data_IF_817752286922
#
_entry.id   IF_817752286922
#
_cell.length_a   1.000
_cell.length_b   1.000
_cell.length_c   1.000
_cell.angle_alpha   90.00
_cell.angle_beta   90.00
_cell.angle_gamma   90.00
#
_symmetry.space_group_name_H-M   'P 1'
#
loop_
_entity.id
_entity.type
_entity.pdbx_description
1 polymer ?
#
# COMPACT_ATOMS: atom_id res chain seq x y z
N UNK A 1 -49.74 0.53 55.51
CA UNK A 1 -49.91 -1.01 56.58
C UNK A 1 -49.56 -1.96 55.03
N UNK A 2 -48.47 -3.36 56.05
CA UNK A 2 -48.19 -4.02 55.02
C UNK A 2 -47.35 -4.00 53.66
N UNK A 3 -46.36 -4.94 54.17
CA UNK A 3 -45.17 -5.67 54.63
C UNK A 3 -45.41 -6.71 53.94
N UNK A 4 -43.84 -7.60 53.88
CA UNK A 4 -43.62 -9.28 53.06
C UNK A 4 -43.49 -9.17 51.82
N UNK A 5 -42.78 -10.15 51.00
CA UNK A 5 -40.95 -10.42 51.94
C UNK A 5 -40.40 -11.00 50.59
N UNK A 6 -39.11 -10.36 50.73
CA UNK A 6 -37.90 -11.55 50.69
C UNK A 6 -37.97 -12.56 49.30
N UNK A 7 -36.62 -12.01 48.44
CA UNK A 7 -35.35 -12.68 48.51
C UNK A 7 -35.07 -14.21 48.57
N UNK A 8 -34.47 -14.79 48.31
CA UNK A 8 -33.28 -14.95 46.76
C UNK A 8 -33.04 -16.54 46.11
N UNK A 9 -32.30 -16.61 45.56
CA UNK A 9 -31.77 -18.09 44.88
C UNK A 9 -30.61 -17.51 43.91
N UNK A 10 -29.15 -17.68 44.33
CA UNK A 10 -27.63 -17.99 44.28
C UNK A 10 -27.73 -19.24 44.42
N UNK A 11 -27.69 -19.75 43.06
CA UNK A 11 -26.58 -21.79 43.59
C UNK A 11 -26.19 -21.65 41.98
N UNK A 12 -25.07 -22.22 41.81
CA UNK A 12 -23.63 -22.65 42.63
C UNK A 12 -23.01 -23.09 41.11
N UNK A 13 -21.62 -22.72 41.22
CA UNK A 13 -20.37 -23.75 40.71
C UNK A 13 -20.86 -24.63 39.67
N UNK A 14 -19.88 -24.55 38.39
CA UNK A 14 -19.03 -24.78 38.17
C UNK A 14 -18.63 -25.13 36.49
N UNK A 15 -17.57 -24.95 35.45
CA UNK A 15 -17.40 -25.65 34.21
C UNK A 15 -17.01 -26.96 34.20
N UNK A 16 -16.94 -27.88 33.24
CA UNK A 16 -16.25 -28.39 32.72
C UNK A 16 -15.01 -28.12 31.26
N UNK A 17 -13.61 -28.18 32.23
CA UNK A 17 -12.83 -29.14 31.99
C UNK A 17 -12.13 -29.01 30.39
N UNK A 18 -10.59 -28.87 30.90
CA UNK A 18 -9.56 -29.21 29.73
C UNK A 18 -8.99 -30.63 30.02
N UNK A 19 -9.15 -31.28 29.23
CA UNK A 19 -8.22 -32.25 28.74
C UNK A 19 -8.97 -33.03 27.17
N UNK A 20 -7.98 -33.11 26.58
CA UNK A 20 -7.37 -33.77 25.39
C UNK A 20 -6.84 -33.49 24.39
N UNK A 21 -5.38 -33.20 24.58
CA UNK A 21 -4.44 -34.33 23.93
C UNK A 21 -4.00 -34.50 22.57
N UNK A 22 -3.06 -33.72 22.06
CA UNK A 22 -1.63 -34.29 21.43
C UNK A 22 -1.99 -35.26 20.22
N UNK A 23 -1.89 -33.85 19.21
CA UNK A 23 -0.97 -34.58 18.13
C UNK A 23 0.50 -33.68 17.36
N UNK A 24 1.08 -34.29 18.10
CA UNK A 24 2.96 -33.54 17.41
C UNK A 24 2.68 -33.66 15.41
N UNK A 25 3.09 -32.73 15.09
CA UNK A 25 4.69 -33.05 14.17
C UNK A 25 5.09 -31.56 13.31
N UNK A 26 6.43 -31.14 14.09
CA UNK A 26 8.08 -31.28 14.22
C UNK A 26 8.39 -30.18 13.22
N UNK A 27 9.44 -29.79 13.83
CA UNK A 27 10.04 -28.52 13.00
C UNK A 27 11.18 -28.69 12.14
N UNK A 28 11.39 -28.61 10.91
CA UNK A 28 12.55 -28.78 10.10
C UNK A 28 13.38 -27.05 10.67
N UNK A 29 14.83 -27.50 10.59
CA UNK A 29 15.40 -26.64 11.01
C UNK A 29 16.69 -27.31 10.09
N UNK A 30 17.41 -26.22 9.04
CA UNK A 30 18.78 -26.23 8.67
C UNK A 30 18.99 -27.21 8.17
N UNK A 31 20.18 -27.35 6.80
CA UNK A 31 21.49 -27.66 6.76
C UNK A 31 21.91 -26.71 5.37
N UNK A 32 23.72 -26.23 5.79
CA UNK A 32 24.21 -25.90 4.59
C UNK A 32 25.27 -27.00 4.26
N UNK A 33 26.06 -27.43 3.61
CA UNK A 33 27.22 -27.80 3.09
C UNK A 33 27.06 -27.76 1.30
N UNK A 34 28.22 -26.80 0.60
CA UNK A 34 29.36 -26.76 0.34
C UNK A 34 29.60 -27.60 -1.03
N UNK A 35 30.52 -27.49 -2.03
CA UNK A 35 30.62 -28.51 -3.21
C UNK A 35 30.47 -27.88 -4.18
N UNK A 36 31.06 -27.22 -5.20
CA UNK A 36 32.53 -27.36 -5.55
C UNK A 36 32.60 -28.34 -6.62
N UNK A 37 32.41 -28.01 -7.77
CA UNK A 37 32.98 -28.50 -9.33
C UNK A 37 32.29 -28.65 -10.64
N UNK A 38 32.89 -27.81 -11.69
CA UNK A 38 33.17 -27.92 -13.22
C UNK A 38 32.03 -28.14 -13.80
N UNK A 39 32.36 -27.35 -14.90
CA UNK A 39 31.81 -27.31 -16.79
C UNK A 39 32.88 -28.42 -16.98
N UNK A 40 31.75 -28.94 -17.65
CA UNK A 40 32.64 -29.82 -18.99
C UNK A 40 32.30 -29.08 -20.10
N UNK A 41 34.16 -28.68 -20.69
CA UNK A 41 34.13 -28.63 -21.75
C UNK A 41 34.83 -29.84 -22.99
N UNK A 42 34.34 -29.50 -23.83
CA UNK A 42 34.31 -30.68 -25.07
C UNK A 42 34.97 -30.55 -25.95
N UNK A 43 36.14 -30.96 -25.75
CA UNK A 43 37.27 -31.15 -26.58
C UNK A 43 37.37 -32.12 -27.69
N UNK A 44 37.71 -32.13 -28.94
CA UNK A 44 38.08 -32.77 -29.96
C UNK A 44 37.68 -31.98 -31.30
N UNK A 45 38.31 -32.00 -31.95
CA UNK A 45 40.01 -32.10 -32.80
C UNK A 45 39.98 -33.29 -33.60
N UNK A 46 40.68 -32.62 -34.94
CA UNK A 46 41.00 -34.03 -35.29
C UNK A 46 40.98 -33.57 -37.44
N UNK A 47 42.09 -32.88 -38.08
CA UNK A 47 42.98 -33.39 -39.05
C UNK A 47 42.38 -32.53 -40.95
N UNK A 48 42.67 -32.29 -41.23
CA UNK A 48 42.43 -31.90 -42.54
C UNK A 48 43.25 -32.68 -43.67
N UNK A 49 42.85 -33.40 -45.19
CA UNK A 49 43.51 -33.55 -45.78
C UNK A 49 43.10 -33.40 -47.23
N UNK A 50 43.22 -32.66 -48.49
CA UNK A 50 43.34 -33.02 -49.76
C UNK A 50 42.71 -32.18 -49.98
N UNK A 51 43.44 -30.67 -51.13
CA UNK A 51 43.21 -30.48 -52.34
C UNK A 51 43.33 -31.70 -53.13
N UNK A 52 42.55 -31.67 -54.08
CA UNK A 52 41.93 -32.01 -55.47
C UNK A 52 41.38 -31.75 -56.90
N UNK A 53 42.34 -31.02 -57.78
CA UNK A 53 41.57 -30.28 -58.63
C UNK A 53 40.66 -31.09 -59.59
N UNK A 54 39.13 -30.22 -60.01
CA UNK A 54 39.07 -30.82 -61.28
C UNK A 54 38.59 -29.28 -62.42
N UNK A 55 39.98 -29.53 -63.18
CA UNK A 55 39.32 -28.47 -64.65
C UNK A 55 38.49 -29.07 -65.34
N UNK A 56 37.52 -28.67 -65.74
CA UNK A 56 36.82 -28.76 -66.52
C UNK A 56 35.92 -27.47 -66.95
N UNK A 57 36.40 -26.58 -68.22
CA UNK A 57 36.23 -25.66 -68.96
C UNK A 57 34.92 -25.59 -69.55
N UNK A 58 34.73 -24.01 -69.89
CA UNK A 58 32.90 -23.81 -71.29
C UNK A 58 32.44 -22.61 -70.55
N UNK A 59 32.40 -21.59 -71.17
CA UNK A 59 32.02 -20.19 -70.69
C UNK A 59 30.40 -20.11 -70.91
N UNK A 60 29.58 -19.52 -69.71
CA UNK A 60 27.99 -19.22 -70.29
C UNK A 60 27.17 -19.76 -69.03
N UNK A 61 27.62 -19.22 -68.37
CA UNK A 61 26.15 -19.13 -66.96
C UNK A 61 26.22 -17.71 -66.35
N UNK A 62 26.74 -16.56 -66.84
CA UNK A 62 26.50 -14.94 -66.40
C UNK A 62 25.19 -14.57 -66.14
N UNK A 63 24.44 -15.57 -66.35
CA UNK A 63 22.84 -15.13 -66.60
C UNK A 63 22.10 -15.52 -65.32
N UNK A 64 22.47 -16.03 -64.00
CA UNK A 64 21.76 -16.53 -62.99
C UNK A 64 21.81 -15.74 -61.74
N UNK A 65 22.59 -14.61 -62.06
CA UNK A 65 22.82 -13.73 -60.77
C UNK A 65 22.65 -12.39 -60.46
N UNK A 66 21.22 -11.84 -61.58
CA UNK A 66 21.08 -10.93 -61.39
C UNK A 66 19.02 -10.71 -61.17
N UNK A 67 18.64 -11.79 -60.57
CA UNK A 67 17.24 -11.86 -60.26
C UNK A 67 16.94 -12.62 -59.32
N UNK A 68 17.89 -12.92 -58.11
CA UNK A 68 17.98 -12.73 -56.99
C UNK A 68 18.66 -12.18 -55.86
N UNK A 69 18.20 -10.87 -55.50
CA UNK A 69 17.92 -10.10 -54.31
C UNK A 69 16.60 -9.70 -54.28
N UNK A 70 16.26 -10.23 -53.90
CA UNK A 70 14.96 -10.66 -53.10
C UNK A 70 15.23 -10.16 -51.90
N UNK A 71 14.91 -8.74 -51.71
CA UNK A 71 14.54 -7.87 -50.55
C UNK A 71 14.93 -8.35 -49.21
N UNK A 72 15.87 -9.35 -48.54
CA UNK A 72 15.89 -9.50 -46.74
C UNK A 72 16.13 -7.97 -46.34
N UNK A 73 17.26 -7.19 -47.08
CA UNK A 73 16.98 -6.05 -46.81
C UNK A 73 15.86 -4.93 -46.31
N UNK A 74 15.18 -4.98 -46.88
CA UNK A 74 14.06 -3.93 -47.06
C UNK A 74 12.99 -4.83 -46.05
N UNK A 75 12.99 -6.11 -45.99
CA UNK A 75 12.11 -6.96 -44.79
C UNK A 75 12.12 -6.46 -43.66
N UNK A 76 13.39 -6.40 -42.90
CA UNK A 76 14.34 -6.45 -41.88
C UNK A 76 14.35 -4.32 -41.43
N UNK A 77 14.22 -3.71 -42.75
CA UNK A 77 13.75 -2.10 -42.41
C UNK A 77 12.16 -2.00 -41.65
N UNK A 78 11.02 -2.75 -43.06
CA UNK A 78 10.04 -3.10 -42.49
C UNK A 78 9.72 -3.40 -40.95
N UNK A 79 10.18 -4.77 -40.62
CA UNK A 79 9.80 -5.10 -39.20
C UNK A 79 10.14 -4.09 -38.46
N UNK A 80 11.60 -3.44 -38.35
CA UNK A 80 12.01 -2.30 -37.28
C UNK A 80 11.18 -1.45 -37.09
N UNK A 81 11.11 -0.81 -38.18
CA UNK A 81 9.96 0.63 -38.44
C UNK A 81 8.50 -0.01 -37.66
N UNK A 82 7.94 -0.79 -37.81
CA UNK A 82 6.98 -1.92 -37.44
C UNK A 82 6.80 -2.07 -35.77
N UNK A 83 7.75 -2.83 -35.57
CA UNK A 83 8.07 -2.41 -33.92
C UNK A 83 8.32 -1.54 -33.48
N UNK A 84 8.90 -0.35 -33.60
CA UNK A 84 8.94 0.99 -33.41
C UNK A 84 7.53 1.58 -33.43
N UNK A 85 6.75 1.76 -34.38
CA UNK A 85 5.49 2.19 -34.54
C UNK A 85 4.29 1.60 -33.44
N UNK A 86 4.74 0.25 -33.43
CA UNK A 86 3.67 -0.54 -32.65
C UNK A 86 4.27 -0.69 -30.97
N UNK A 87 5.31 -0.64 -30.55
CA UNK A 87 5.61 -0.66 -29.52
C UNK A 87 5.50 1.32 -28.77
N UNK A 88 5.60 2.02 -29.64
CA UNK A 88 4.84 3.50 -29.26
C UNK A 88 3.27 3.46 -29.34
N UNK A 89 2.76 2.76 -30.26
CA UNK A 89 1.12 2.92 -30.14
C UNK A 89 0.74 1.63 -29.32
N UNK A 90 1.46 0.73 -28.66
CA UNK A 90 1.21 -0.12 -27.37
C UNK A 90 1.64 1.00 -26.06
N UNK A 91 2.44 1.79 -26.11
CA UNK A 91 2.31 2.71 -24.83
C UNK A 91 1.41 3.14 -25.08
N UNK A 92 1.10 4.05 -25.91
CA UNK A 92 -0.42 5.38 -25.82
C UNK A 92 -1.73 4.38 -25.08
N UNK A 93 -1.70 2.80 -26.07
CA UNK A 93 -2.73 2.26 -25.45
C UNK A 93 -2.70 2.16 -24.06
N UNK A 94 -1.26 1.54 -23.40
CA UNK A 94 -1.17 1.06 -22.07
C UNK A 94 -1.47 2.58 -21.22
N UNK A 95 -0.66 4.16 -21.91
CA UNK A 95 -1.35 5.06 -20.89
C UNK A 95 -2.20 5.31 -20.82
N UNK A 96 -3.35 5.17 -21.79
CA UNK A 96 -4.66 5.52 -21.94
C UNK A 96 -5.66 4.73 -20.97
N UNK A 97 -5.42 3.16 -21.36
CA UNK A 97 -6.18 2.29 -20.68
C UNK A 97 -5.83 2.35 -18.86
N UNK A 98 -4.47 2.46 -18.76
CA UNK A 98 -3.79 2.26 -17.40
C UNK A 98 -4.19 3.79 -16.56
N UNK A 99 -4.30 4.69 -17.28
CA UNK A 99 -4.55 6.25 -17.08
C UNK A 99 -6.50 6.08 -16.73
N UNK A 100 -7.55 5.39 -17.47
CA UNK A 100 -9.05 5.05 -17.28
C UNK A 100 -8.80 4.33 -16.00
N UNK A 101 -8.26 3.36 -15.82
CA UNK A 101 -8.52 2.27 -15.08
C UNK A 101 -7.68 2.78 -13.35
N UNK A 102 -6.84 3.60 -13.91
CA UNK A 102 -6.94 4.27 -12.19
C UNK A 102 -7.69 5.28 -11.91
N UNK A 103 -8.13 6.06 -12.77
CA UNK A 103 -8.95 6.97 -12.63
C UNK A 103 -10.44 6.17 -11.89
N UNK A 104 -11.10 5.00 -12.44
CA UNK A 104 -12.21 4.26 -12.17
C UNK A 104 -11.96 4.03 -11.17
N UNK A 105 -10.59 2.56 -10.43
CA UNK A 105 -10.72 1.91 -9.03
C UNK A 105 -9.71 2.74 -7.86
N UNK A 106 -9.34 3.79 -7.99
CA UNK A 106 -8.11 4.46 -7.10
C UNK A 106 -9.04 4.95 -6.29
N UNK A 107 -10.25 5.77 -6.46
CA UNK A 107 -11.46 5.78 -5.21
C UNK A 107 -11.72 4.54 -4.40
N UNK A 108 -12.28 3.71 -5.06
CA UNK A 108 -12.76 2.25 -4.72
C UNK A 108 -11.69 1.99 -3.41
N UNK A 109 -10.54 2.29 -3.72
CA UNK A 109 -9.12 1.73 -3.15
C UNK A 109 -8.99 2.44 -1.85
N UNK A 110 -9.13 3.49 -2.19
CA UNK A 110 -8.81 4.46 -0.80
C UNK A 110 -9.91 4.38 -0.28
N UNK A 111 -11.14 4.12 -0.38
CA UNK A 111 -12.51 3.97 0.85
C UNK A 111 -11.53 3.11 1.86
N UNK A 112 -11.56 1.86 0.77
CA UNK A 112 -11.25 0.44 2.24
C UNK A 112 -10.13 0.73 2.82
N UNK A 113 -8.91 1.51 2.27
CA UNK A 113 -8.22 1.87 3.50
C UNK A 113 -8.24 3.06 4.19
N UNK A 114 -9.49 3.72 4.24
CA UNK A 114 -9.88 4.80 4.55
C UNK A 114 -10.50 3.99 5.94
N UNK A 115 -11.52 2.98 5.71
CA UNK A 115 -12.21 2.17 6.65
C UNK A 115 -11.39 0.66 7.14
N UNK A 116 -10.32 0.71 6.69
CA UNK A 116 -9.17 0.13 7.59
C UNK A 116 -8.57 1.03 8.62
N UNK A 117 -7.95 1.91 8.04
CA UNK A 117 -7.70 2.64 9.47
C UNK A 117 -8.35 3.33 9.94
N UNK A 118 -9.49 3.88 9.40
CA UNK A 118 -10.60 3.53 11.08
C UNK A 118 -10.70 2.88 12.21
N UNK A 119 -10.75 1.22 11.33
CA UNK A 119 -10.83 0.23 12.39
C UNK A 119 -9.63 0.22 12.99
N UNK A 120 -8.21 0.60 12.19
CA UNK A 120 -7.26 0.51 13.21
C UNK A 120 -7.17 1.39 14.73
N UNK A 121 -8.14 2.24 14.74
CA UNK A 121 -8.29 3.40 15.77
C UNK A 121 -9.31 2.77 16.92
N UNK A 122 -9.87 1.76 16.67
CA UNK A 122 -10.70 0.67 17.55
C UNK A 122 -9.64 -0.02 18.19
N UNK A 123 -8.76 -0.48 17.56
CA UNK A 123 -8.36 -1.71 18.35
C UNK A 123 -7.32 -1.01 19.86
N UNK A 124 -7.34 -1.83 20.62
CA UNK A 124 -6.79 -1.85 22.59
C UNK A 124 -5.64 -1.14 22.28
N UNK A 125 -5.00 -1.61 21.32
CA UNK A 125 -3.22 -1.35 21.62
C UNK A 125 -2.80 -0.13 21.21
N UNK A 126 -2.35 0.69 21.71
CA UNK A 126 -2.10 2.25 20.95
C UNK A 126 -0.77 2.22 19.54
N UNK A 127 -0.26 0.88 19.39
CA UNK A 127 0.76 0.91 17.97
C UNK A 127 -0.60 1.10 16.94
N UNK A 128 -1.31 0.32 16.95
CA UNK A 128 -1.99 0.32 15.81
C UNK A 128 -3.04 1.56 16.00
N UNK A 129 -3.46 2.06 16.62
CA UNK A 129 -4.12 3.74 17.20
C UNK A 129 -2.96 4.27 16.24
N UNK A 130 -2.09 4.39 16.76
CA UNK A 130 -0.76 6.02 15.85
C UNK A 130 -0.78 5.53 14.21
N UNK A 131 -0.82 4.23 13.86
CA UNK A 131 -0.35 3.70 12.45
C UNK A 131 -2.03 4.00 11.60
N UNK A 132 -3.36 3.48 12.19
CA UNK A 132 -4.27 4.28 11.73
C UNK A 132 -4.27 5.73 11.27
N UNK A 133 -3.96 6.30 12.29
CA UNK A 133 -3.90 7.65 12.45
C UNK A 133 -3.51 8.52 11.53
N UNK A 134 -2.35 7.70 11.57
CA UNK A 134 -1.23 7.89 10.47
C UNK A 134 -1.46 8.05 8.84
N UNK A 135 -1.80 6.74 8.32
CA UNK A 135 -2.79 6.52 7.66
C UNK A 135 -3.28 6.98 7.41
N UNK A 136 -4.58 7.71 8.13
CA UNK A 136 -5.59 8.79 7.50
C UNK A 136 -5.42 9.71 7.51
N UNK A 137 -4.07 10.73 8.33
CA UNK A 137 -3.52 11.73 7.97
C UNK A 137 -3.04 11.75 6.50
N UNK A 138 -2.17 10.57 6.10
CA UNK A 138 -2.33 10.86 4.58
C UNK A 138 -3.50 11.11 3.50
N UNK A 139 -4.50 10.48 3.75
CA UNK A 139 -5.57 10.24 3.17
C UNK A 139 -6.05 12.02 3.04
N UNK A 140 -6.00 13.00 3.97
CA UNK A 140 -6.45 14.16 4.44
C UNK A 140 -5.62 15.18 3.34
N UNK A 141 -5.51 14.95 2.05
CA UNK A 141 -4.94 15.87 0.95
C UNK A 141 -5.71 16.66 0.84
N UNK A 142 -6.86 16.67 -0.49
CA UNK A 142 -7.82 17.50 -0.71
C UNK A 142 -9.36 17.50 -0.04
N UNK A 143 -9.57 18.70 0.12
CA UNK A 143 -11.28 19.24 0.94
C UNK A 143 -11.98 17.85 0.80
N UNK A 144 -11.95 17.45 -0.89
CA UNK A 144 -13.18 15.87 -1.00
C UNK A 144 -12.57 14.36 -0.39
N UNK A 145 -11.35 14.45 -0.21
CA UNK A 145 -11.11 13.25 1.16
C UNK A 145 -11.12 13.40 2.09
N UNK A 146 -10.63 14.52 3.17
CA UNK A 146 -10.55 15.43 4.23
C UNK A 146 -12.47 14.78 4.89
N UNK A 147 -13.44 15.63 3.78
CA UNK A 147 -14.32 15.50 3.95
C UNK A 147 -15.05 13.69 3.95
N UNK A 148 -14.13 13.20 3.15
CA UNK A 148 -14.67 12.00 2.98
C UNK A 148 -14.42 10.67 4.28
N UNK A 149 -12.97 11.30 5.26
CA UNK A 149 -12.80 10.40 6.14
C UNK A 149 -13.52 10.98 6.89
N UNK A 150 -14.38 12.22 7.35
CA UNK A 150 -15.48 12.78 8.19
C UNK A 150 -16.67 11.86 7.99
N UNK A 151 -16.77 11.60 7.18
CA UNK A 151 -18.24 10.86 6.20
C UNK A 151 -18.23 9.57 6.59
N UNK A 152 -17.07 8.85 6.69
CA UNK A 152 -16.52 7.74 7.34
C UNK A 152 -16.77 7.29 9.02
N UNK A 153 -16.26 8.45 9.52
CA UNK A 153 -16.45 8.44 11.01
C UNK A 153 -15.36 8.66 11.63
N UNK A 154 -13.81 8.66 10.47
CA UNK A 154 -12.90 9.10 10.97
C UNK A 154 -12.42 10.40 11.87
N UNK A 155 -13.30 11.58 11.57
CA UNK A 155 -13.03 12.33 12.16
C UNK A 155 -13.27 12.17 13.93
N UNK A 156 -14.23 11.50 14.02
CA UNK A 156 -14.75 10.99 15.82
C UNK A 156 -14.19 10.28 16.38
N UNK A 157 -13.23 8.72 15.56
CA UNK A 157 -12.37 8.33 16.18
C UNK A 157 -11.05 8.91 16.35
N UNK A 158 -10.43 9.93 15.98
CA UNK A 158 -9.46 10.48 15.88
C UNK A 158 -9.97 11.43 17.11
N UNK A 159 -10.76 11.61 17.61
CA UNK A 159 -11.08 12.54 19.02
C UNK A 159 -10.99 11.45 20.24
N UNK A 160 -11.70 10.38 19.73
CA UNK A 160 -11.87 9.16 20.64
C UNK A 160 -10.43 8.61 21.13
N UNK A 161 -9.65 8.82 19.79
CA UNK A 161 -8.13 8.12 20.01
C UNK A 161 -7.51 9.20 20.75
N UNK A 162 -7.72 10.48 20.44
CA UNK A 162 -7.13 11.57 21.24
C UNK A 162 -7.19 11.68 23.13
N UNK A 163 -8.56 11.90 23.31
CA UNK A 163 -9.05 11.56 24.42
C UNK A 163 -8.65 10.58 25.60
N UNK A 164 -8.26 8.94 24.91
CA UNK A 164 -8.14 7.82 25.34
C UNK A 164 -6.62 7.52 25.61
N UNK A 165 -5.37 8.52 24.82
CA UNK A 165 -4.48 8.34 24.20
C UNK A 165 -3.51 8.67 25.84
N UNK A 166 -2.58 7.57 26.20
CA UNK A 166 -1.79 7.81 27.14
C UNK A 166 -0.59 8.00 26.90
N UNK A 167 -0.11 7.59 25.56
CA UNK A 167 1.36 7.91 25.15
C UNK A 167 1.09 8.74 24.15
N UNK A 168 2.36 9.71 23.98
CA UNK A 168 3.12 10.96 23.37
C UNK A 168 2.69 10.95 22.07
N UNK A 169 2.98 9.52 21.46
CA UNK A 169 3.50 9.17 20.27
C UNK A 169 2.05 9.27 19.36
N UNK A 170 1.28 8.56 20.21
CA UNK A 170 -0.12 8.72 19.63
C UNK A 170 -0.89 9.96 19.39
N UNK A 171 -0.63 10.63 20.42
CA UNK A 171 -1.18 11.57 20.95
C UNK A 171 -0.80 12.45 19.80
N UNK A 172 0.34 12.33 19.32
CA UNK A 172 1.04 13.39 18.21
C UNK A 172 0.09 12.92 16.81
N UNK A 173 0.46 11.71 16.45
CA UNK A 173 -0.05 11.16 15.41
C UNK A 173 -1.40 11.80 15.53
N UNK A 174 -2.22 11.56 16.28
CA UNK A 174 -3.63 11.80 16.34
C UNK A 174 -3.70 13.73 15.95
N UNK A 175 -3.08 14.42 16.62
CA UNK A 175 -3.11 15.79 16.39
C UNK A 175 -2.36 15.96 15.45
N UNK A 176 -1.38 15.72 14.45
CA UNK A 176 -0.97 15.92 13.28
C UNK A 176 -2.05 15.68 12.29
N UNK A 177 -3.14 14.66 12.67
CA UNK A 177 -3.83 14.17 11.46
C UNK A 177 -5.26 14.93 11.68
N UNK A 178 -5.90 15.59 12.80
CA UNK A 178 -6.74 16.34 13.05
C UNK A 178 -6.20 17.72 12.63
N UNK A 179 -4.86 18.49 13.13
CA UNK A 179 -4.70 19.49 11.90
C UNK A 179 -4.78 18.76 10.25
N UNK A 180 -4.49 17.68 9.48
CA UNK A 180 -4.14 17.64 8.64
C UNK A 180 -5.85 17.60 8.12
N UNK A 181 -6.56 17.58 8.77
CA UNK A 181 -8.18 17.85 8.63
C UNK A 181 -8.78 19.17 8.67
N UNK A 182 -8.40 20.16 9.48
CA UNK A 182 -9.14 21.54 9.88
C UNK A 182 -8.35 22.56 8.76
N UNK A 183 -7.74 21.75 7.66
CA UNK A 183 -7.32 22.75 6.76
C UNK A 183 -8.53 23.08 6.11
N UNK A 184 -9.36 22.27 5.87
CA UNK A 184 -10.53 22.39 5.31
C UNK A 184 -12.08 22.64 6.01
N UNK A 185 -12.45 24.30 5.77
CA UNK A 185 -13.67 24.55 6.90
C UNK A 185 -14.39 23.90 7.28
N UNK A 186 -15.20 23.01 6.17
CA UNK A 186 -16.35 22.00 6.59
C UNK A 186 -15.74 20.81 7.61
N UNK A 187 -14.78 20.67 7.37
CA UNK A 187 -13.87 19.38 7.89
C UNK A 187 -13.46 19.89 9.66
N UNK A 188 -13.32 21.30 9.40
CA UNK A 188 -13.27 22.13 10.85
C UNK A 188 -14.28 22.17 11.78
N UNK A 189 -15.36 22.52 10.67
CA UNK A 189 -16.10 22.90 11.48
C UNK A 189 -17.41 21.74 11.77
N UNK A 190 -17.14 20.39 11.47
CA UNK A 190 -17.33 18.88 11.82
C UNK A 190 -16.82 18.96 13.48
N UNK A 191 -15.19 19.05 13.42
CA UNK A 191 -14.17 19.05 14.70
C UNK A 191 -14.86 20.24 15.79
N UNK A 192 -15.01 20.90 15.21
CA UNK A 192 -15.94 21.65 16.24
C UNK A 192 -17.49 21.50 16.96
N UNK A 193 -18.23 20.55 16.19
CA UNK A 193 -19.52 20.28 16.44
C UNK A 193 -19.28 19.21 17.41
N UNK A 194 -18.17 17.99 17.07
CA UNK A 194 -18.05 17.07 17.72
C UNK A 194 -17.23 17.24 19.33
N UNK A 195 -17.09 18.59 19.58
CA UNK A 195 -16.06 18.78 20.74
C UNK A 195 -14.65 18.94 20.75
N UNK A 196 -14.08 18.65 19.37
CA UNK A 196 -12.78 19.00 19.39
C UNK A 196 -11.82 20.00 20.16
N UNK A 197 -12.54 21.43 20.23
CA UNK A 197 -11.89 22.24 21.02
C UNK A 197 -11.41 21.76 22.70
N UNK A 198 -12.70 21.06 23.06
CA UNK A 198 -12.28 21.14 24.54
C UNK A 198 -11.02 19.74 24.92
N UNK A 199 -11.49 19.15 23.89
CA UNK A 199 -10.63 17.09 23.94
C UNK A 199 -9.06 17.81 23.51
N UNK A 200 -8.86 18.73 22.58
CA UNK A 200 -8.14 19.31 22.26
C UNK A 200 -6.90 20.36 23.46
N UNK A 201 -7.97 21.17 23.73
CA UNK A 201 -7.23 22.51 24.76
C UNK A 201 -7.02 21.33 25.97
N UNK A 202 -7.57 20.04 26.63
CA UNK A 202 -7.19 19.54 27.73
C UNK A 202 -6.16 18.30 27.48
N UNK A 203 -5.55 18.42 26.31
CA UNK A 203 -4.71 17.21 26.45
C UNK A 203 -3.21 17.90 26.86
N UNK A 204 -2.21 17.07 27.33
CA UNK A 204 -1.37 17.16 27.79
C UNK A 204 -0.38 17.38 26.79
N UNK A 205 0.53 18.86 27.46
CA UNK A 205 1.95 18.71 26.50
C UNK A 205 2.74 17.50 26.58
N UNK A 206 4.13 17.74 25.66
CA UNK A 206 4.77 16.49 25.86
C UNK A 206 5.98 17.37 26.04
N UNK A 207 7.24 17.11 26.83
CA UNK A 207 8.98 16.92 26.79
C UNK A 207 9.54 16.95 25.61
N UNK A 208 8.89 15.74 25.50
CA UNK A 208 9.52 14.82 24.21
C UNK A 208 9.25 15.02 22.54
N UNK A 209 8.06 15.54 22.64
CA UNK A 209 7.09 16.04 21.21
C UNK A 209 6.75 17.48 21.51
N UNK A 210 7.40 18.07 21.34
CA UNK A 210 7.35 19.73 21.04
C UNK A 210 6.20 20.41 19.90
N UNK A 211 5.96 19.21 19.42
CA UNK A 211 5.27 19.17 18.10
C UNK A 211 3.75 19.40 18.21
N UNK A 212 3.77 18.74 19.32
CA UNK A 212 2.10 18.42 20.42
C UNK A 212 1.34 19.75 20.62
N UNK A 213 2.51 21.03 20.70
CA UNK A 213 1.87 22.30 21.40
C UNK A 213 1.48 23.00 19.84
N UNK A 214 2.47 22.83 18.78
CA UNK A 214 2.13 23.56 17.99
C UNK A 214 1.11 23.10 17.32
N UNK A 215 0.79 21.40 17.29
CA UNK A 215 -0.18 21.10 16.49
C UNK A 215 -1.93 21.58 17.41
N UNK A 216 -1.61 21.84 18.32
CA UNK A 216 -2.61 21.99 19.64
C UNK A 216 -3.16 23.57 19.09
N UNK A 217 -2.04 24.85 19.51
CA UNK A 217 -2.34 25.69 18.86
C UNK A 217 -2.72 26.42 17.32
N UNK A 218 -2.22 25.66 16.36
CA UNK A 218 -2.72 25.19 14.78
C UNK A 218 -4.25 24.73 14.94
N UNK A 219 -4.70 23.93 15.89
CA UNK A 219 -5.88 23.33 15.63
C UNK A 219 -6.82 24.82 16.42
N UNK A 220 -6.57 25.30 17.72
CA UNK A 220 -7.49 26.00 18.21
C UNK A 220 -7.53 27.29 17.26
N UNK A 221 -6.10 27.78 17.06
CA UNK A 221 -6.41 29.08 15.98
C UNK A 221 -7.61 28.90 14.68
N UNK A 222 -7.62 27.35 14.33
CA UNK A 222 -8.42 26.78 13.14
C UNK A 222 -9.89 27.21 13.54
N UNK A 223 -9.91 26.39 14.74
CA UNK A 223 -11.85 26.56 15.51
C UNK A 223 -12.23 28.01 15.71
N UNK A 224 -11.10 28.86 16.36
CA UNK A 224 -11.63 30.22 16.59
C UNK A 224 -12.13 31.05 15.13
N UNK A 225 -10.82 30.92 14.01
CA UNK A 225 -11.08 31.41 12.75
C UNK A 225 -12.76 31.28 12.57
N UNK A 226 -13.47 29.82 12.75
CA UNK A 226 -14.42 29.66 11.87
C UNK A 226 -15.77 30.15 12.79
N UNK A 227 -15.49 30.73 13.65
CA UNK A 227 -16.44 31.40 14.68
C UNK A 227 -16.34 32.71 14.38
N UNK A 228 -15.21 33.60 13.66
CA UNK A 228 -15.06 35.07 13.25
C UNK A 228 -15.84 35.64 11.87
#
# INVERSE_FOLDING_TARGET
MQRVSQLPLRRLLSPPSAAAATRRAAPVASEAVSGGGSIPLLHGGGAGVAAGGWSGGGPGLRLARRLCTFDERDDSALEEEAEKKFGWILKIFFLGTAGLVGYQFFPYMGDNLIQQSISLLRVKDPLFKRMGASRLGRFAVDDQRRMKVVAMGGAQELLNVLEGAKDDKTRKEALKTLVALSKSEEAAGFLDKAGAYAIVSSTPNSSEYAEIETYKTSLLEAFDQLKS
#
